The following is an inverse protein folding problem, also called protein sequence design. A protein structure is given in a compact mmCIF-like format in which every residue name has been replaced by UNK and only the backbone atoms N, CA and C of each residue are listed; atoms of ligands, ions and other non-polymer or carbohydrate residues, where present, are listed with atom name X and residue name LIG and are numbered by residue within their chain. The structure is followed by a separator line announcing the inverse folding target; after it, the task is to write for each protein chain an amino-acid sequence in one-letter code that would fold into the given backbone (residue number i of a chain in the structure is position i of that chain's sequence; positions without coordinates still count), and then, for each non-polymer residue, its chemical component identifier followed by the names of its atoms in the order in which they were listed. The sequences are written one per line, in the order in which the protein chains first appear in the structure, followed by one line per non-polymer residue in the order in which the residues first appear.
data_IF_401657543433
#
_entry.id   IF_401657543433
#
_cell.length_a   1.000
_cell.length_b   1.000
_cell.length_c   1.000
_cell.angle_alpha   90.00
_cell.angle_beta   90.00
_cell.angle_gamma   90.00
#
_symmetry.space_group_name_H-M   'P 1'
#
loop_
_entity.id
_entity.type
_entity.pdbx_description
1 polymer ?
#
# COMPACT_ATOMS: atom_id res chain seq x y z
N UNK A 1 -14.61 -17.72 7.75
CA UNK A 1 -14.84 -16.73 6.34
C UNK A 1 -15.91 -16.68 5.96
N UNK A 2 -16.86 -15.89 6.14
CA UNK A 2 -18.00 -15.63 5.56
C UNK A 2 -17.99 -15.99 3.72
N UNK A 3 -18.86 -16.66 3.55
CA UNK A 3 -18.62 -17.74 2.29
C UNK A 3 -18.17 -16.72 0.94
N UNK A 4 -17.18 -17.40 0.36
CA UNK A 4 -16.65 -16.45 -1.01
C UNK A 4 -17.78 -16.68 -1.81
N UNK A 5 -18.96 -17.84 -2.07
CA UNK A 5 -20.05 -17.85 -2.48
C UNK A 5 -20.57 -16.39 -2.20
N UNK A 6 -21.19 -16.28 -1.44
CA UNK A 6 -22.09 -14.94 -0.58
C UNK A 6 -21.78 -14.06 -1.56
N UNK A 7 -19.96 -13.85 -1.47
CA UNK A 7 -19.53 -12.58 -2.22
C UNK A 7 -19.89 -12.80 -3.50
N UNK A 8 -19.59 -13.73 -4.27
CA UNK A 8 -19.89 -13.75 -5.88
C UNK A 8 -21.55 -13.55 -5.70
N UNK A 9 -22.48 -13.86 -5.64
CA UNK A 9 -23.82 -13.69 -5.32
C UNK A 9 -24.34 -12.65 -5.62
N UNK A 10 -23.81 -12.00 -4.46
CA UNK A 10 -24.08 -10.65 -4.76
C UNK A 10 -23.30 -9.34 -5.61
N UNK A 11 -22.18 -9.55 -5.95
CA UNK A 11 -21.01 -8.97 -6.53
C UNK A 11 -21.65 -8.89 -8.01
N UNK A 12 -22.51 -10.15 -8.56
CA UNK A 12 -23.16 -10.90 -9.76
C UNK A 12 -24.35 -9.76 -9.85
N UNK A 13 -25.03 -9.60 -8.48
CA UNK A 13 -26.34 -8.90 -8.62
C UNK A 13 -26.05 -7.67 -8.65
N UNK A 14 -25.19 -7.13 -8.44
CA UNK A 14 -24.95 -5.50 -8.50
C UNK A 14 -24.23 -4.87 -9.88
N UNK A 15 -22.95 -6.14 -10.24
CA UNK A 15 -23.01 -6.07 -12.03
C UNK A 15 -24.14 -5.99 -13.32
N UNK A 16 -24.93 -7.37 -12.88
CA UNK A 16 -26.18 -7.12 -13.65
C UNK A 16 -26.90 -6.05 -13.35
N UNK A 17 -27.18 -5.80 -12.13
CA UNK A 17 -27.92 -4.87 -12.02
C UNK A 17 -27.98 -3.12 -12.60
N UNK A 18 -26.49 -3.02 -12.33
CA UNK A 18 -25.96 -2.33 -13.06
C UNK A 18 -25.91 -1.80 -14.57
N UNK A 19 -24.99 -3.18 -15.26
CA UNK A 19 -25.01 -3.34 -16.69
C UNK A 19 -26.47 -3.48 -17.59
N UNK A 20 -27.70 -4.08 -16.62
CA UNK A 20 -29.02 -4.05 -17.40
C UNK A 20 -30.20 -2.74 -17.02
N UNK A 21 -29.75 -2.15 -15.49
CA UNK A 21 -30.82 -1.55 -15.54
C UNK A 21 -30.43 -0.74 -14.95
N UNK A 22 -29.68 0.14 -15.57
CA UNK A 22 -28.44 1.16 -14.91
C UNK A 22 -29.39 2.93 -14.72
N UNK A 23 -28.66 3.47 -13.03
CA UNK A 23 -29.78 4.17 -12.77
C UNK A 23 -29.14 5.75 -13.75
N UNK A 24 -30.09 6.44 -13.93
CA UNK A 24 -30.33 7.48 -15.17
C UNK A 24 -29.09 8.27 -15.26
N UNK A 25 -28.00 8.77 -14.10
CA UNK A 25 -26.80 9.08 -13.86
C UNK A 25 -25.66 8.32 -14.57
N UNK A 26 -25.92 7.45 -14.92
CA UNK A 26 -24.79 6.21 -15.64
C UNK A 26 -25.60 5.40 -16.88
N UNK A 27 -26.64 6.13 -17.29
CA UNK A 27 -26.90 5.59 -18.64
C UNK A 27 -26.48 5.83 -19.79
N UNK A 28 -25.66 7.05 -19.61
CA UNK A 28 -24.61 7.65 -20.87
C UNK A 28 -23.37 7.03 -20.77
N UNK A 29 -22.80 6.74 -19.62
CA UNK A 29 -21.79 6.00 -18.92
C UNK A 29 -21.27 5.25 -19.42
N UNK A 30 -20.07 4.58 -20.61
CA UNK A 30 -19.48 3.74 -20.94
C UNK A 30 -18.84 2.73 -19.74
N UNK A 31 -19.45 1.89 -19.45
CA UNK A 31 -19.07 0.69 -18.29
C UNK A 31 -17.99 -0.42 -19.00
N UNK A 32 -17.54 -0.54 -19.77
CA UNK A 32 -16.71 -1.22 -20.39
C UNK A 32 -15.51 -0.64 -20.39
N UNK A 33 -14.51 -1.13 -19.79
CA UNK A 33 -14.12 -2.21 -19.15
C UNK A 33 -14.07 -1.86 -17.38
N UNK A 34 -15.03 -0.77 -16.87
CA UNK A 34 -15.06 -0.07 -15.75
C UNK A 34 -16.23 -0.91 -14.57
N UNK A 35 -16.77 -1.88 -15.46
CA UNK A 35 -18.41 -2.56 -14.75
C UNK A 35 -18.01 -2.99 -13.25
N UNK A 36 -16.74 -3.27 -13.18
CA UNK A 36 -16.26 -4.00 -11.61
C UNK A 36 -15.88 -3.19 -10.98
N UNK A 37 -15.38 -2.12 -11.18
CA UNK A 37 -15.01 -1.08 -10.31
C UNK A 37 -16.08 -0.46 -9.70
N UNK A 38 -17.20 0.00 -10.51
CA UNK A 38 -18.83 0.31 -9.93
C UNK A 38 -19.14 -0.61 -8.73
N UNK A 39 -19.11 -1.91 -9.19
CA UNK A 39 -20.02 -2.78 -8.72
C UNK A 39 -19.18 -2.77 -7.24
N UNK A 40 -17.84 -3.59 -7.29
CA UNK A 40 -17.10 -3.70 -6.28
C UNK A 40 -17.33 -2.60 -4.60
N UNK A 41 -16.83 -1.64 -4.53
CA UNK A 41 -17.50 -0.80 -3.36
C UNK A 41 -19.21 -0.85 -3.00
N UNK A 42 -19.98 -1.26 -3.89
CA UNK A 42 -21.39 -1.11 -3.57
C UNK A 42 -21.66 -3.06 -2.89
N UNK A 43 -21.05 -3.56 -3.35
CA UNK A 43 -20.89 -5.17 -2.92
C UNK A 43 -19.85 -5.53 -1.23
N UNK A 44 -19.13 -4.21 -0.92
CA UNK A 44 -18.31 -4.53 -0.43
C UNK A 44 -19.06 -4.19 1.13
N UNK A 45 -19.75 -3.03 0.37
CA UNK A 45 -20.60 -2.09 1.81
C UNK A 45 -21.89 -3.10 1.98
N UNK A 46 -22.41 -3.20 0.76
CA UNK A 46 -23.45 -4.18 1.33
C UNK A 46 -22.88 -5.65 2.42
N UNK A 47 -21.95 -5.95 2.30
CA UNK A 47 -21.62 -7.25 3.01
C UNK A 47 -20.68 -7.11 4.48
N UNK A 48 -20.93 -5.20 4.85
CA UNK A 48 -20.71 -4.75 5.56
C UNK A 48 -18.99 -4.12 6.11
N UNK A 49 -18.06 -4.14 5.29
CA UNK A 49 -17.08 -3.31 4.53
C UNK A 49 -17.50 -1.44 4.32
N UNK A 50 -16.27 -1.37 4.36
CA UNK A 50 -16.13 0.26 4.90
C UNK A 50 -14.76 0.82 5.61
N UNK A 51 -14.48 2.12 5.72
CA UNK A 51 -13.46 2.69 6.16
C UNK A 51 -13.12 2.10 7.40
N UNK A 52 -14.20 2.17 8.36
CA UNK A 52 -13.52 2.01 9.62
C UNK A 52 -14.31 0.34 10.66
N UNK A 53 -14.32 -0.16 9.17
CA UNK A 53 -14.72 -1.69 10.02
C UNK A 53 -13.35 -2.40 10.29
N UNK A 54 -11.95 -1.96 9.93
CA UNK A 54 -11.02 -2.73 10.90
C UNK A 54 -10.82 -2.14 12.10
N UNK A 55 -10.06 -2.69 13.38
CA UNK A 55 -10.12 -2.17 14.38
C UNK A 55 -8.51 -1.04 14.00
N UNK A 56 -8.61 0.24 14.93
CA UNK A 56 -7.79 1.11 14.94
C UNK A 56 -6.23 0.32 15.13
N UNK A 57 -5.34 0.45 14.10
CA UNK A 57 -4.14 0.58 14.23
C UNK A 57 -3.85 -0.76 12.98
N UNK A 58 -4.85 -1.55 12.45
CA UNK A 58 -4.85 -2.53 11.25
C UNK A 58 -3.95 -1.71 9.89
N UNK A 59 -4.78 -1.26 9.51
CA UNK A 59 -4.44 -0.63 8.40
C UNK A 59 -3.21 0.49 8.40
N UNK A 60 -2.30 0.88 8.02
CA UNK A 60 -0.87 1.34 8.27
C UNK A 60 -0.51 1.33 9.90
N UNK A 61 -0.24 0.01 10.70
CA UNK A 61 -0.09 -0.69 11.32
C UNK A 61 0.22 -1.78 11.27
N UNK A 62 -0.50 -3.14 11.91
CA UNK A 62 -0.58 -4.19 11.61
C UNK A 62 -0.48 -4.86 10.13
N UNK A 63 -1.34 -4.53 9.48
CA UNK A 63 -1.29 -5.35 8.78
C UNK A 63 -0.79 -4.63 7.21
N UNK A 64 -0.84 -3.57 7.02
CA UNK A 64 -0.32 -2.60 5.78
C UNK A 64 0.54 -1.32 6.47
N UNK A 65 1.31 -0.93 5.51
CA UNK A 65 2.27 -0.10 5.61
C UNK A 65 2.02 0.75 4.44
N UNK A 66 1.69 1.93 4.11
CA UNK A 66 1.59 2.69 3.32
C UNK A 66 3.30 3.77 3.13
N UNK A 67 4.21 3.51 2.40
CA UNK A 67 5.36 4.42 2.18
C UNK A 67 5.10 5.23 0.92
N UNK A 68 5.95 6.49 0.57
CA UNK A 68 6.11 7.42 -0.19
C UNK A 68 7.29 7.07 -0.88
N UNK A 69 8.23 7.24 0.35
CA UNK A 69 10.35 7.14 -0.58
C UNK A 69 10.92 6.01 0.68
N UNK A 70 11.08 5.26 -0.14
CA UNK A 70 12.08 3.91 0.57
C UNK A 70 12.94 4.75 2.17
N UNK A 71 14.07 6.17 1.83
CA UNK A 71 14.64 6.66 3.07
C UNK A 71 13.66 6.82 3.71
N UNK A 72 12.40 7.32 3.55
CA UNK A 72 11.40 7.69 4.81
C UNK A 72 11.27 6.38 5.39
N UNK A 73 10.75 5.33 4.73
CA UNK A 73 10.47 3.95 5.25
C UNK A 73 11.64 3.48 6.29
N UNK A 74 12.50 3.85 5.71
CA UNK A 74 14.09 2.89 6.35
C UNK A 74 14.34 3.74 7.80
N UNK A 75 14.36 5.39 7.25
CA UNK A 75 14.00 5.81 9.02
C UNK A 75 13.14 6.15 10.10
N UNK A 76 12.17 5.61 9.52
CA UNK A 76 11.16 5.83 10.65
C UNK A 76 10.25 4.59 11.08
N UNK A 77 9.88 3.81 10.09
CA UNK A 77 9.10 2.31 10.49
C UNK A 77 9.34 1.81 10.93
N UNK A 78 9.06 0.53 12.15
CA UNK A 78 8.91 -0.46 12.48
C UNK A 78 10.50 -1.40 12.21
N UNK A 79 11.23 -1.90 12.60
CA UNK A 79 11.98 -2.80 12.24
C UNK A 79 11.28 -4.30 11.29
N UNK A 80 10.05 -4.51 11.97
CA UNK A 80 9.29 -5.69 11.60
C UNK A 80 8.74 -5.13 9.91
N UNK A 81 8.28 -3.92 10.03
CA UNK A 81 7.91 -3.11 8.39
C UNK A 81 9.30 -3.26 7.43
N UNK A 82 10.24 -3.01 7.84
CA UNK A 82 11.91 -3.29 7.11
C UNK A 82 11.97 -4.56 7.20
N UNK A 83 11.88 -5.58 7.72
CA UNK A 83 12.10 -7.17 7.57
C UNK A 83 11.11 -7.39 6.69
N UNK A 84 10.32 -7.43 6.53
CA UNK A 84 9.01 -7.66 5.40
C UNK A 84 9.16 -7.40 4.50
N UNK A 85 9.71 -5.76 3.78
CA UNK A 85 10.11 -5.34 3.00
C UNK A 85 11.27 -6.62 2.58
N UNK A 86 12.44 -6.92 3.30
CA UNK A 86 13.68 -7.11 3.22
C UNK A 86 13.69 -8.82 2.30
N UNK A 87 12.74 -9.35 2.91
CA UNK A 87 12.09 -10.71 3.14
C UNK A 87 11.13 -10.66 1.37
N UNK A 88 10.13 -10.04 1.41
CA UNK A 88 9.84 -9.84 0.49
C UNK A 88 9.97 -10.22 -1.24
N UNK A 89 10.98 -9.04 -0.88
CA UNK A 89 11.77 -8.53 -1.76
C UNK A 89 13.32 -9.50 -1.92
N UNK A 90 13.86 -10.50 -1.33
CA UNK A 90 14.38 -11.20 -1.57
C UNK A 90 14.70 -12.31 -2.38
N UNK A 91 13.38 -13.12 -2.69
CA UNK A 91 13.59 -13.42 -3.98
C UNK A 91 14.49 -13.31 -5.37
N UNK A 92 14.73 -14.19 -5.90
CA UNK A 92 15.99 -13.65 -7.27
C UNK A 92 15.22 -13.25 -8.10
N UNK A 93 13.68 -13.96 -8.45
CA UNK A 93 13.08 -13.41 -9.80
C UNK A 93 12.22 -12.09 -9.03
N UNK A 94 12.20 -11.64 -8.08
CA UNK A 94 11.45 -10.40 -7.23
C UNK A 94 12.71 -9.21 -7.48
N UNK A 95 14.06 -9.42 -7.02
CA UNK A 95 15.05 -8.75 -7.20
C UNK A 95 15.65 -8.40 -8.49
N UNK A 96 15.50 -9.45 -9.96
CA UNK A 96 15.94 -9.04 -11.22
C UNK A 96 15.16 -7.79 -11.83
N UNK A 97 13.72 -7.99 -11.28
CA UNK A 97 13.14 -6.78 -12.04
C UNK A 97 13.07 -5.44 -10.96
N UNK A 98 13.08 -5.47 -9.76
CA UNK A 98 13.30 -4.43 -8.63
C UNK A 98 14.04 -3.46 -8.74
N UNK A 99 15.47 -4.46 -8.94
CA UNK A 99 16.83 -3.48 -8.77
C UNK A 99 17.39 -2.78 -10.20
N UNK A 100 16.64 -2.74 -11.03
CA UNK A 100 15.73 -1.46 -12.45
C UNK A 100 15.75 -0.13 -12.10
N UNK A 101 15.03 -0.07 -10.35
CA UNK A 101 14.39 1.27 -9.89
C UNK A 101 16.25 1.38 -9.04
N UNK A 102 16.45 2.66 -9.36
CA UNK A 102 17.81 3.10 -8.61
C UNK A 102 17.20 3.24 -6.96
N UNK A 103 16.78 3.51 -6.55
CA UNK A 103 16.22 3.92 -5.41
C UNK A 103 15.84 2.39 -4.23
N UNK A 104 15.53 1.29 -4.88
CA UNK A 104 14.71 -0.10 -4.63
C UNK A 104 16.14 -0.81 -4.74
N UNK A 105 17.10 -0.40 -5.63
CA UNK A 105 18.65 -1.07 -5.77
C UNK A 105 19.67 -0.45 -4.80
N UNK A 106 19.59 0.89 -4.23
CA UNK A 106 20.40 1.11 -3.65
C UNK A 106 20.21 1.06 -1.74
N UNK A 107 18.97 1.42 -1.97
CA UNK A 107 18.20 0.92 -0.51
C UNK A 107 18.42 -0.16 -0.27
N UNK A 108 17.32 -1.10 -0.80
CA UNK A 108 17.69 -2.68 -0.39
C UNK A 108 18.90 -3.23 -0.28
N UNK A 109 19.12 -3.55 -1.39
CA UNK A 109 20.66 -4.44 -1.94
C UNK A 109 21.29 -3.90 -1.98
N UNK A 110 21.70 -2.85 -1.65
CA UNK A 110 23.31 -2.39 -1.73
C UNK A 110 23.34 -1.25 0.02
N UNK A 111 22.59 -1.73 1.04
CA UNK A 111 22.96 -1.33 2.02
C UNK A 111 22.10 0.30 2.86
N UNK A 112 21.98 0.93 1.74
CA UNK A 112 21.85 2.55 1.91
C UNK A 112 20.51 2.68 2.76
N UNK A 113 19.67 1.53 3.02
CA UNK A 113 18.68 1.69 3.96
C UNK A 113 18.77 1.38 5.00
N UNK A 114 19.92 0.49 5.53
CA UNK A 114 20.26 0.44 6.96
C UNK A 114 21.10 1.75 7.48
N UNK A 115 22.11 2.31 6.67
CA UNK A 115 22.79 3.37 6.56
C UNK A 115 21.26 4.88 7.17
N UNK A 116 20.28 4.98 6.23
CA UNK A 116 19.55 5.94 6.60
C UNK A 116 18.56 5.84 7.93
N UNK A 117 18.86 4.03 7.95
CA UNK A 117 17.94 3.79 9.72
C UNK A 117 19.08 4.18 10.40
N UNK A 118 20.71 3.47 10.48
CA UNK A 118 21.16 4.17 11.57
C UNK A 118 21.55 5.63 11.91
N UNK A 119 20.71 6.39 10.96
CA UNK A 119 20.80 7.87 11.43
C UNK A 119 19.81 8.40 12.58
N UNK A 120 19.11 7.45 13.10
CA UNK A 120 18.14 7.86 13.59
C UNK A 120 18.04 7.12 14.69
N UNK A 121 17.35 7.63 16.12
CA UNK A 121 17.07 6.28 17.32
C UNK A 121 15.18 6.80 16.84
N UNK A 122 15.32 5.40 17.02
CA UNK A 122 13.64 5.11 16.64
C UNK A 122 12.67 4.86 17.81
N UNK A 123 13.22 5.53 19.00
CA UNK A 123 12.68 5.47 20.19
C UNK A 123 12.59 6.67 20.44
N UNK A 124 13.30 7.89 19.49
CA UNK A 124 13.47 9.34 19.59
C UNK A 124 13.40 10.10 18.49
N UNK A 125 12.54 9.59 17.21
CA UNK A 125 12.37 10.21 16.34
C UNK A 125 11.58 11.75 16.50
N UNK A 126 12.30 12.19 15.13
CA UNK A 126 11.89 14.01 14.97
C UNK A 126 10.36 13.62 14.84
N UNK A 127 10.03 14.32 15.15
CA UNK A 127 7.96 14.65 15.06
C UNK A 127 8.14 14.81 13.65
N UNK A 128 8.35 15.88 13.23
CA UNK A 128 8.43 16.60 11.77
C UNK A 128 8.93 15.73 10.67
N UNK A 129 8.33 15.51 9.88
CA UNK A 129 8.88 14.55 8.89
C UNK A 129 9.97 15.35 8.02
N UNK A 130 10.11 16.63 7.89
CA UNK A 130 11.19 17.66 7.35
C UNK A 130 11.92 17.29 7.95
N UNK A 131 12.26 17.12 9.02
CA UNK A 131 13.45 17.06 9.81
C UNK A 131 14.47 16.13 9.87
N UNK A 132 13.61 14.44 9.63
CA UNK A 132 13.61 13.54 8.71
C UNK A 132 14.80 13.48 7.63
N UNK A 133 14.18 14.31 6.63
CA UNK A 133 14.04 14.67 5.11
C UNK A 133 15.60 14.94 4.93
N UNK A 134 15.27 16.17 6.00
CA UNK A 134 16.99 17.25 5.89
C UNK A 134 17.93 16.54 6.10
N UNK A 135 18.03 15.57 7.42
CA UNK A 135 19.07 14.68 7.65
C UNK A 135 19.55 13.62 6.52
N UNK A 136 18.22 12.91 6.33
CA UNK A 136 18.83 12.21 4.97
C UNK A 136 19.30 12.64 3.93
N UNK A 137 19.05 14.04 3.37
CA UNK A 137 19.89 14.54 2.44
C UNK A 137 20.95 15.12 3.05
N UNK A 138 21.29 15.59 3.91
CA UNK A 138 22.77 15.91 4.02
C UNK A 138 23.19 15.01 4.64
N UNK A 139 23.43 13.80 4.36
CA UNK A 139 23.59 12.23 4.31
C UNK A 139 24.13 12.08 3.41
N UNK A 140 23.39 12.59 2.17
CA UNK A 140 23.33 11.92 0.82
C UNK A 140 22.80 10.49 0.51
N UNK A 141 21.63 10.45 1.64
CA UNK A 141 20.83 9.25 1.50
C UNK A 141 19.66 9.52 0.85
N UNK A 142 18.98 10.44 0.48
CA UNK A 142 17.86 11.27 -0.16
C UNK A 142 17.78 10.81 -1.67
N UNK A 143 16.55 9.84 -1.72
CA UNK A 143 15.92 9.42 -3.39
C UNK A 143 14.87 9.27 -3.18
N UNK A 144 14.17 10.05 -4.50
CA UNK A 144 12.85 9.97 -5.09
C UNK A 144 12.62 8.72 -6.11
#
# INVERSE_FOLDING_TARGET
HRSARRFGDRFLAHATAIRDDPPDELVCQSLDPWLDQVALPLTIHALGGGRDTLPPGHLDGAASCHYRHLPLLYARESDHVVDVLERATAPNRIKKVLKTHEPIRRMIYQGRGHKARALFDRAALPRNEAAIRNRLRRANLWMR
#
